data_IF_585330811272
#
_entry.id   IF_585330811272
#
_cell.length_a   1.000
_cell.length_b   1.000
_cell.length_c   1.000
_cell.angle_alpha   90.00
_cell.angle_beta   90.00
_cell.angle_gamma   90.00
#
_symmetry.space_group_name_H-M   'P 1'
#
loop_
_entity.id
_entity.type
_entity.pdbx_description
1 polymer ?
#
# COMPACT_ATOMS: atom_id res chain seq x y z
N UNK A 1 -4.93 19.35 -3.07
CA UNK A 1 -4.12 18.05 -3.02
C UNK A 1 -4.82 17.06 -3.03
N UNK A 2 -4.90 16.26 -4.24
CA UNK A 2 -5.56 15.02 -3.75
C UNK A 2 -4.62 13.95 -3.06
N UNK A 3 -5.28 13.09 -2.19
CA UNK A 3 -5.00 12.17 -1.55
C UNK A 3 -5.39 10.52 -1.79
N UNK A 4 -3.72 9.83 -1.98
CA UNK A 4 -3.99 8.73 -2.95
C UNK A 4 -3.48 7.37 -2.13
N UNK A 5 -4.45 6.96 -0.98
CA UNK A 5 -3.78 5.60 -0.82
C UNK A 5 -3.41 4.70 -0.93
N UNK A 6 -2.39 3.74 -0.60
CA UNK A 6 -1.56 3.34 -1.48
C UNK A 6 -0.79 1.78 -0.51
N UNK A 7 -1.53 0.60 -0.51
CA UNK A 7 -1.35 -0.45 0.54
C UNK A 7 -0.58 -1.39 -0.28
N UNK A 8 0.65 -1.79 0.62
CA UNK A 8 1.79 -2.53 -0.06
C UNK A 8 1.63 -3.91 0.75
N UNK A 9 1.19 -4.88 0.10
CA UNK A 9 1.06 -6.17 0.87
C UNK A 9 2.20 -7.72 0.82
N UNK A 10 2.92 -8.16 1.42
CA UNK A 10 3.59 -9.39 1.02
C UNK A 10 3.70 -10.23 1.90
N UNK A 11 4.03 -11.43 1.04
CA UNK A 11 4.56 -12.72 2.12
C UNK A 11 5.86 -12.51 2.86
N UNK A 12 6.69 -11.50 1.99
CA UNK A 12 8.09 -11.11 2.95
C UNK A 12 7.99 -9.68 3.04
N UNK A 13 8.92 -8.90 2.88
CA UNK A 13 9.47 -7.76 3.15
C UNK A 13 8.53 -6.83 2.86
N UNK A 14 8.48 -7.14 1.61
CA UNK A 14 7.66 -6.08 0.77
C UNK A 14 8.35 -4.51 -0.01
N UNK A 15 9.83 -4.73 0.46
CA UNK A 15 10.44 -3.47 -0.10
C UNK A 15 10.65 -3.02 -1.18
N UNK A 16 10.69 -4.56 -2.33
CA UNK A 16 10.33 -3.85 -3.64
C UNK A 16 9.27 -2.97 -4.23
N UNK A 17 7.88 -3.69 -3.54
CA UNK A 17 7.23 -2.81 -4.22
C UNK A 17 6.99 -1.45 -2.95
N UNK A 18 7.80 -1.01 -2.23
CA UNK A 18 7.61 0.19 -1.13
C UNK A 18 8.50 1.08 -1.95
N UNK A 19 9.49 0.15 -3.21
CA UNK A 19 10.68 1.50 -3.63
C UNK A 19 9.67 1.52 -5.25
N UNK A 20 8.72 0.91 -5.43
CA UNK A 20 8.02 1.26 -6.62
C UNK A 20 6.91 2.35 -6.39
N UNK A 21 6.41 2.46 -5.38
CA UNK A 21 5.58 2.73 -4.99
C UNK A 21 6.04 4.43 -4.76
N UNK A 22 6.84 4.42 -3.68
CA UNK A 22 8.15 5.60 -3.81
C UNK A 22 8.37 6.61 -5.12
N UNK A 23 8.82 5.80 -5.83
CA UNK A 23 9.23 6.00 -7.28
C UNK A 23 8.40 6.62 -7.89
N UNK A 24 7.17 5.93 -7.92
CA UNK A 24 5.94 6.27 -9.04
C UNK A 24 5.59 8.05 -8.16
N UNK A 25 5.25 7.65 -6.66
CA UNK A 25 4.78 9.24 -6.43
C UNK A 25 5.12 10.13 -6.48
N UNK A 26 6.74 9.88 -6.36
CA UNK A 26 7.42 11.24 -7.32
C UNK A 26 7.19 11.68 -8.69
N UNK A 27 6.48 10.79 -9.52
CA UNK A 27 6.19 11.40 -10.69
C UNK A 27 4.82 12.50 -10.49
N UNK A 28 4.18 12.46 -9.42
CA UNK A 28 3.06 13.09 -9.14
C UNK A 28 2.84 14.24 -8.29
N UNK A 29 3.43 15.21 -8.35
CA UNK A 29 4.05 16.03 -7.26
C UNK A 29 2.89 16.70 -6.59
N UNK A 30 1.45 16.85 -7.39
CA UNK A 30 0.32 17.13 -7.01
C UNK A 30 -0.68 16.00 -6.34
N UNK A 31 -0.12 15.18 -5.52
CA UNK A 31 -0.73 13.95 -5.20
C UNK A 31 -0.35 13.65 -3.79
N UNK A 32 -1.11 13.05 -2.60
CA UNK A 32 -0.33 13.21 -1.49
C UNK A 32 -0.18 11.59 -1.51
N UNK A 33 1.02 10.78 -1.48
CA UNK A 33 0.97 9.31 -1.50
C UNK A 33 0.65 8.92 -0.04
N UNK A 34 -0.19 8.61 0.43
CA UNK A 34 -0.32 7.78 1.64
C UNK A 34 -0.19 6.46 1.77
N UNK A 35 1.35 5.75 1.80
CA UNK A 35 1.66 4.74 1.54
C UNK A 35 1.80 3.79 2.68
N UNK A 36 1.24 3.21 2.98
CA UNK A 36 0.92 1.87 3.92
C UNK A 36 1.71 0.53 3.39
N UNK A 37 2.63 -0.17 4.35
CA UNK A 37 2.93 -1.73 4.03
C UNK A 37 2.69 -2.36 5.13
N UNK A 38 2.49 -3.40 4.36
CA UNK A 38 1.87 -4.72 5.43
C UNK A 38 3.22 -6.25 4.89
N UNK A 39 4.22 -6.00 5.63
CA UNK A 39 5.05 -7.35 5.44
C UNK A 39 4.95 -8.61 5.99
N UNK A 40 5.07 -9.64 5.66
CA UNK A 40 4.69 -10.87 6.15
C UNK A 40 3.89 -11.62 6.25
N UNK A 41 2.47 -11.23 5.25
CA UNK A 41 1.35 -11.65 5.17
C UNK A 41 1.09 -13.23 4.67
N UNK A 42 1.49 -14.11 5.73
CA UNK A 42 1.59 -15.68 5.24
C UNK A 42 -0.03 -16.56 5.03
N UNK A 43 -0.88 -15.58 5.54
CA UNK A 43 -2.61 -16.35 5.84
C UNK A 43 -3.64 -15.64 5.11
N UNK A 44 -4.66 -16.62 4.61
CA UNK A 44 -5.49 -15.57 3.57
C UNK A 44 -6.82 -14.77 4.60
N UNK A 45 -6.33 -14.90 5.78
CA UNK A 45 -7.07 -14.41 7.02
C UNK A 45 -6.73 -13.24 7.30
N UNK A 46 -5.72 -12.75 7.19
CA UNK A 46 -4.53 -11.61 7.54
C UNK A 46 -5.11 -10.80 6.08
N UNK A 47 -5.05 -11.45 4.81
CA UNK A 47 -5.13 -10.93 3.57
C UNK A 47 -6.73 -10.20 3.69
N UNK A 48 -7.31 -11.15 3.76
CA UNK A 48 -8.57 -10.52 3.79
C UNK A 48 -8.81 -9.36 4.92
N UNK A 49 -8.91 -9.76 6.19
CA UNK A 49 -9.02 -8.49 7.30
C UNK A 49 -7.76 -7.23 6.48
N UNK A 50 -6.85 -6.94 5.65
CA UNK A 50 -5.99 -5.91 5.21
C UNK A 50 -6.66 -5.50 3.68
N UNK A 51 -7.50 -6.41 3.23
CA UNK A 51 -8.35 -5.85 1.84
C UNK A 51 -9.59 -5.39 2.23
N UNK A 52 -9.92 -5.50 3.45
CA UNK A 52 -11.57 -4.63 3.68
C UNK A 52 -11.04 -3.50 4.57
N UNK A 53 -9.87 -3.70 5.21
CA UNK A 53 -9.18 -2.31 5.44
C UNK A 53 -8.73 -1.28 4.36
N UNK A 54 -8.47 -1.90 3.18
CA UNK A 54 -8.64 -1.24 2.03
C UNK A 54 -9.74 -0.45 1.55
N UNK A 55 -10.37 -1.28 0.87
CA UNK A 55 -12.20 -0.70 0.85
C UNK A 55 -12.28 0.07 1.66
N UNK A 56 -11.95 0.27 3.26
CA UNK A 56 -12.79 1.50 3.88
C UNK A 56 -12.00 2.26 3.72
N UNK A 57 -10.91 2.53 3.24
CA UNK A 57 -9.87 3.87 3.12
C UNK A 57 -9.97 4.58 1.66
N UNK A 58 -10.65 3.60 0.80
CA UNK A 58 -10.76 3.65 -0.59
C UNK A 58 -9.95 4.21 -1.23
N UNK A 59 -8.72 2.69 -1.00
CA UNK A 59 -7.36 2.93 -1.40
C UNK A 59 -7.39 1.67 -2.68
#
# INVERSE_FOLDING_TARGET
>A
MKTQNIFIISDSSGATAQTLAQTTASQFPNIKAEIRRFPFIQTSSILKGILNLALTKQA
#
